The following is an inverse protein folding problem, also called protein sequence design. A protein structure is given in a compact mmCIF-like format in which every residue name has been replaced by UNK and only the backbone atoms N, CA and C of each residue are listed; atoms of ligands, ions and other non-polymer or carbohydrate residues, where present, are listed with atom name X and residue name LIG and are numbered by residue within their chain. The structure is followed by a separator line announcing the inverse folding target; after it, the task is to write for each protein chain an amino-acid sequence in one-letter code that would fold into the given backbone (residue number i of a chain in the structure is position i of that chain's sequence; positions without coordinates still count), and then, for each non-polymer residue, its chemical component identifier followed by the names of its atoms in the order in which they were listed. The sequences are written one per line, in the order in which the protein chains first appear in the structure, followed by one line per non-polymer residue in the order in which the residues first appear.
data_IF_664959765430
#
_entry.id   IF_664959765430
#
_cell.length_a   1.000
_cell.length_b   1.000
_cell.length_c   1.000
_cell.angle_alpha   90.00
_cell.angle_beta   90.00
_cell.angle_gamma   90.00
#
_symmetry.space_group_name_H-M   'P 1'
#
loop_
_entity.id
_entity.type
_entity.pdbx_description
1 polymer ?
#
# COMPACT_ATOMS: atom_id res chain seq x y z
N UNK A 1 -24.85 21.64 4.60
CA UNK A 1 -25.10 20.48 3.66
C UNK A 1 -23.26 19.84 3.75
N UNK A 2 -23.18 18.81 4.46
CA UNK A 2 -21.90 17.81 4.51
C UNK A 2 -21.89 17.10 3.15
N UNK A 3 -20.95 18.03 1.85
CA UNK A 3 -20.94 17.16 1.12
C UNK A 3 -20.71 15.49 1.79
N UNK A 4 -21.53 14.44 0.42
CA UNK A 4 -21.46 13.31 0.60
C UNK A 4 -19.64 12.86 0.18
N UNK A 5 -19.09 12.51 0.72
CA UNK A 5 -18.05 12.14 0.42
C UNK A 5 -18.09 11.08 -0.37
N UNK A 6 -17.67 11.05 -1.61
CA UNK A 6 -17.83 10.45 -2.85
C UNK A 6 -16.68 9.43 -2.32
N UNK A 7 -16.68 8.32 -1.63
CA UNK A 7 -15.61 7.18 -1.24
C UNK A 7 -15.95 6.24 -2.60
N UNK A 8 -15.10 5.59 -3.09
CA UNK A 8 -15.25 4.64 -4.00
C UNK A 8 -15.54 3.05 -3.03
N UNK A 9 -16.35 2.80 -4.16
CA UNK A 9 -17.31 1.32 -3.56
C UNK A 9 -15.77 0.45 -3.48
N UNK A 10 -14.76 0.42 -4.53
CA UNK A 10 -13.71 -0.01 -4.04
C UNK A 10 -12.42 0.77 -4.04
N UNK A 11 -11.26 -0.09 -2.97
CA UNK A 11 -9.83 0.53 -2.84
C UNK A 11 -8.90 -0.35 -3.03
N UNK A 12 -7.49 0.33 -3.79
CA UNK A 12 -6.79 -0.73 -3.89
C UNK A 12 -5.20 -0.75 -3.13
N UNK A 13 -5.19 -2.01 -2.84
CA UNK A 13 -3.88 -2.05 -2.21
C UNK A 13 -2.51 -2.72 -3.16
N UNK A 14 -1.78 -1.97 -3.65
CA UNK A 14 -0.40 -2.45 -4.49
C UNK A 14 1.09 -3.18 -3.90
N UNK A 15 1.20 -4.30 -3.69
CA UNK A 15 2.52 -5.03 -3.24
C UNK A 15 2.93 -6.14 -3.71
N UNK A 16 4.12 -6.53 -3.17
CA UNK A 16 4.94 -7.50 -4.08
C UNK A 16 4.95 -9.18 -3.54
N UNK A 17 4.85 -10.05 -4.25
CA UNK A 17 4.63 -11.25 -3.94
C UNK A 17 5.20 -11.80 -2.77
N UNK A 18 6.32 -11.50 -2.50
CA UNK A 18 6.82 -11.78 -1.11
C UNK A 18 6.21 -11.07 0.30
N UNK A 19 5.92 -9.98 -0.13
CA UNK A 19 4.82 -9.07 0.99
C UNK A 19 3.40 -9.36 0.88
N UNK A 20 2.65 -10.11 0.26
CA UNK A 20 1.96 -10.46 -0.01
C UNK A 20 1.35 -11.76 0.88
N UNK A 21 2.80 -12.46 0.92
CA UNK A 21 2.51 -13.82 1.69
C UNK A 21 2.90 -13.52 2.99
N UNK A 22 3.64 -12.35 3.72
CA UNK A 22 3.69 -11.73 4.90
C UNK A 22 2.00 -11.34 5.50
N UNK A 23 1.63 -10.69 4.26
CA UNK A 23 0.26 -10.68 4.84
C UNK A 23 -0.91 -11.53 5.00
N UNK A 24 -0.95 -12.65 4.14
CA UNK A 24 -1.23 -13.53 4.31
C UNK A 24 -1.35 -14.32 5.99
N UNK A 25 0.42 -14.39 6.04
CA UNK A 25 0.35 -14.75 7.45
C UNK A 25 0.06 -14.64 8.61
N UNK A 26 -0.04 -13.04 8.75
CA UNK A 26 -0.02 -12.51 9.74
C UNK A 26 -1.71 -11.75 9.59
N UNK A 27 -2.42 -12.26 8.66
CA UNK A 27 -3.94 -12.16 8.98
C UNK A 27 -4.44 -10.60 8.83
N UNK A 28 -3.46 -9.67 7.99
CA UNK A 28 -4.21 -8.08 7.85
C UNK A 28 -2.67 -7.43 6.95
N UNK A 29 -2.96 -5.88 6.39
CA UNK A 29 -2.45 -5.42 5.70
C UNK A 29 -1.95 -4.06 7.50
N UNK A 30 -0.35 -5.14 7.41
CA UNK A 30 0.02 -3.85 8.63
C UNK A 30 0.04 -2.41 8.07
N UNK A 31 0.11 -1.59 9.60
CA UNK A 31 0.44 0.00 9.36
C UNK A 31 1.90 0.11 8.82
N UNK A 32 1.80 1.26 8.06
CA UNK A 32 3.48 1.65 7.39
C UNK A 32 3.17 3.09 7.56
N UNK A 33 4.91 3.61 7.74
CA UNK A 33 5.36 5.08 8.12
C UNK A 33 3.71 5.66 6.90
N UNK A 34 3.87 7.05 7.32
CA UNK A 34 2.41 8.15 6.70
C UNK A 34 3.14 8.94 6.01
N UNK A 35 4.63 9.09 5.61
CA UNK A 35 5.65 10.10 5.07
C UNK A 35 5.13 11.43 5.40
N UNK A 36 3.73 11.95 6.34
CA UNK A 36 3.32 12.77 6.73
C UNK A 36 4.51 14.44 7.21
N UNK A 37 5.66 13.67 8.16
CA UNK A 37 6.40 14.29 8.02
C UNK A 37 7.84 14.09 7.68
N UNK A 38 8.85 14.88 7.33
CA UNK A 38 10.45 13.93 6.77
C UNK A 38 11.18 14.92 6.85
N UNK A 39 12.17 14.23 8.00
CA UNK A 39 13.69 14.94 8.73
C UNK A 39 14.76 14.40 7.73
N UNK A 40 15.62 15.70 7.19
CA UNK A 40 16.84 14.87 6.42
C UNK A 40 17.84 14.86 7.51
N UNK A 41 17.56 15.08 8.55
CA UNK A 41 18.84 14.80 9.56
C UNK A 41 19.20 13.45 10.17
N UNK A 42 17.76 12.86 10.48
CA UNK A 42 17.60 11.70 10.64
C UNK A 42 17.38 10.77 9.48
N UNK A 43 17.42 10.53 8.50
CA UNK A 43 17.00 10.30 7.37
C UNK A 43 17.93 9.13 6.74
N UNK A 44 17.91 7.91 6.67
CA UNK A 44 18.60 6.82 6.44
C UNK A 44 17.46 5.45 5.53
N UNK A 45 18.23 4.41 5.04
CA UNK A 45 17.78 3.42 4.63
C UNK A 45 17.84 2.29 5.68
N UNK A 46 16.95 1.45 6.52
CA UNK A 46 17.41 0.27 7.17
C UNK A 46 16.84 -1.31 6.45
N UNK A 47 17.57 -2.38 6.59
CA UNK A 47 17.39 -3.33 5.98
C UNK A 47 15.98 -3.54 6.79
N UNK A 48 14.94 -4.32 5.91
CA UNK A 48 13.57 -5.15 6.56
C UNK A 48 14.04 -6.53 6.55
N UNK A 49 13.83 -7.34 7.62
CA UNK A 49 13.71 -8.31 8.07
C UNK A 49 12.24 -9.48 8.44
N UNK A 50 12.19 -10.58 8.06
CA UNK A 50 11.15 -11.12 7.84
C UNK A 50 12.12 -13.04 8.25
N UNK A 51 11.71 -13.10 9.83
CA UNK A 51 12.30 -14.59 9.96
C UNK A 51 13.94 -14.40 10.17
N UNK A 52 14.64 -13.42 10.16
CA UNK A 52 15.86 -12.74 10.43
C UNK A 52 16.80 -13.05 8.91
N UNK A 53 15.91 -13.17 7.78
CA UNK A 53 16.13 -12.90 6.66
C UNK A 53 15.93 -11.83 6.20
N UNK A 54 16.87 -10.75 5.26
CA UNK A 54 16.55 -9.58 5.12
C UNK A 54 15.33 -9.75 3.45
N UNK A 55 14.50 -9.17 3.74
CA UNK A 55 13.81 -9.07 2.53
C UNK A 55 13.27 -7.62 1.75
N UNK A 56 14.54 -6.92 1.86
CA UNK A 56 14.77 -5.47 1.22
C UNK A 56 14.69 -4.20 2.29
N UNK A 57 15.27 -2.93 1.52
CA UNK A 57 15.27 -1.83 2.07
C UNK A 57 14.04 -0.82 2.74
N UNK A 58 14.01 -0.62 4.15
CA UNK A 58 12.63 0.34 3.82
C UNK A 58 13.59 1.69 4.01
N UNK A 59 13.09 3.11 3.83
CA UNK A 59 13.32 4.31 4.39
C UNK A 59 13.10 4.65 5.75
N UNK A 60 13.50 5.42 6.31
CA UNK A 60 13.23 5.62 7.92
C UNK A 60 13.77 6.98 7.91
N UNK A 61 12.92 7.45 9.02
CA UNK A 61 13.30 8.94 9.62
C UNK A 61 12.63 9.26 10.97
N UNK A 62 13.05 9.77 12.08
CA UNK A 62 12.45 10.13 13.59
C UNK A 62 11.21 9.75 13.64
N UNK A 63 10.24 10.07 12.15
CA UNK A 63 8.77 10.54 12.39
C UNK A 63 8.45 9.06 11.68
N UNK A 64 9.12 8.07 11.22
CA UNK A 64 8.59 6.59 11.03
C UNK A 64 7.26 6.17 11.95
N UNK A 65 7.06 6.55 12.71
CA UNK A 65 5.30 6.01 13.65
C UNK A 65 4.68 7.72 13.97
N UNK A 66 4.71 8.02 13.18
CA UNK A 66 3.81 9.92 13.09
C UNK A 66 2.58 8.97 12.58
N UNK A 67 1.78 9.24 12.88
CA UNK A 67 0.31 8.40 12.27
C UNK A 67 0.25 7.39 11.19
N UNK A 68 1.26 6.22 11.73
CA UNK A 68 1.01 5.46 10.49
C UNK A 68 0.03 4.70 10.12
N UNK A 69 -0.08 4.49 8.46
CA UNK A 69 -1.40 4.17 8.14
C UNK A 69 -1.07 3.15 6.90
N UNK A 70 -2.90 2.38 6.57
CA UNK A 70 -2.55 1.68 5.04
C UNK A 70 -2.32 2.34 3.84
N UNK A 71 -1.89 2.62 3.44
CA UNK A 71 -2.01 3.44 1.66
C UNK A 71 -2.52 2.36 0.74
N UNK A 72 -3.73 3.36 -0.14
CA UNK A 72 -4.90 2.66 -0.78
C UNK A 72 -5.09 3.81 -1.90
N UNK A 73 -5.41 3.33 -3.33
CA UNK A 73 -5.76 4.25 -3.85
C UNK A 73 -7.35 4.16 -4.84
N UNK A 74 -7.99 4.38 -5.11
CA UNK A 74 -9.22 4.34 -6.26
C UNK A 74 -8.82 3.99 -7.81
N UNK A 75 -7.78 3.62 -7.81
CA UNK A 75 -7.34 3.09 -9.46
C UNK A 75 -7.26 1.74 -9.13
N UNK A 76 -7.59 1.08 -10.18
CA UNK A 76 -7.51 -0.72 -9.91
C UNK A 76 -6.24 -1.12 -11.23
N UNK A 77 -6.13 0.07 -12.09
CA UNK A 77 -4.87 0.08 -12.71
C UNK A 77 -3.41 1.33 -12.50
N UNK A 78 -2.63 0.39 -11.99
CA UNK A 78 -1.53 1.63 -11.62
C UNK A 78 -0.09 0.97 -12.57
N UNK A 79 0.47 2.34 -13.05
CA UNK A 79 2.01 1.89 -12.96
C UNK A 79 2.79 2.39 -12.04
N UNK A 80 4.06 2.43 -12.04
CA UNK A 80 5.37 2.22 -11.06
C UNK A 80 5.27 4.21 -11.17
N UNK A 81 5.25 4.87 -12.16
CA UNK A 81 5.34 6.07 -12.33
C UNK A 81 3.93 6.73 -12.08
N UNK A 82 2.91 6.19 -11.75
CA UNK A 82 1.48 6.43 -11.24
C UNK A 82 1.49 6.34 -9.52
N UNK A 83 2.12 5.46 -9.43
CA UNK A 83 1.63 5.28 -8.14
C UNK A 83 3.50 5.86 -7.09
N UNK A 84 4.33 5.88 -7.49
CA UNK A 84 5.21 5.96 -7.08
C UNK A 84 6.30 5.22 -6.28
N UNK A 85 5.95 3.93 -6.76
CA UNK A 85 6.07 2.67 -5.96
C UNK A 85 6.75 1.71 -6.96
N UNK A 86 7.86 1.39 -6.33
CA UNK A 86 9.02 0.32 -7.61
C UNK A 86 7.68 -0.64 -8.41
N UNK A 87 8.53 -1.28 -9.30
CA UNK A 87 8.20 -2.05 -9.95
C UNK A 87 6.97 -3.81 -9.49
N UNK A 88 8.08 -4.10 -8.86
CA UNK A 88 8.02 -5.37 -7.84
C UNK A 88 7.15 -5.00 -6.77
N UNK A 89 5.94 -3.90 -6.22
CA UNK A 89 5.14 -3.47 -6.01
C UNK A 89 3.99 -3.84 -6.11
N UNK A 90 4.07 -4.06 -7.54
CA UNK A 90 2.60 -4.15 -8.34
C UNK A 90 2.07 -5.27 -8.72
N UNK A 91 3.20 -6.38 -8.26
CA UNK A 91 2.84 -7.63 -9.07
C UNK A 91 1.43 -8.45 -7.95
N UNK A 92 1.02 -7.85 -7.15
CA UNK A 92 -0.10 -8.09 -6.28
C UNK A 92 -1.10 -7.12 -5.91
N UNK A 93 -2.03 -7.30 -6.80
CA UNK A 93 -3.38 -6.57 -6.58
C UNK A 93 -4.28 -6.64 -5.58
N UNK A 94 -4.53 -6.01 -4.40
CA UNK A 94 -5.51 -6.48 -3.51
C UNK A 94 -6.63 -5.36 -3.41
N UNK A 95 -7.98 -5.44 -3.91
CA UNK A 95 -8.93 -4.92 -3.78
C UNK A 95 -9.86 -5.11 -2.31
N UNK A 96 -10.11 -4.05 -1.66
CA UNK A 96 -11.19 -3.76 -0.43
C UNK A 96 -12.27 -3.25 -0.66
N UNK A 97 -13.13 -4.08 -0.55
CA UNK A 97 -14.76 -3.06 -0.20
C UNK A 97 -14.72 -2.47 0.80
N UNK A 98 -15.44 -0.93 0.15
CA UNK A 98 -15.36 0.21 1.58
C UNK A 98 -16.56 0.12 2.19
N UNK A 99 -17.76 -0.96 1.41
CA UNK A 99 -19.22 -1.39 1.76
C UNK A 99 -19.81 0.46 2.68
N UNK A 100 -19.76 1.18 1.93
CA UNK A 100 -19.76 2.82 2.45
C UNK A 100 -19.19 3.13 4.23
N UNK A 101 -18.22 2.36 4.58
CA UNK A 101 -17.36 2.76 5.76
C UNK A 101 -16.42 3.89 5.39
N UNK A 102 -17.24 5.07 5.01
CA UNK A 102 -16.47 6.61 4.83
C UNK A 102 -16.03 6.97 6.03
N UNK A 103 -15.96 6.39 6.98
CA UNK A 103 -15.65 6.62 8.48
C UNK A 103 -13.94 6.42 8.63
N UNK A 104 -13.75 5.29 8.39
CA UNK A 104 -12.43 4.47 7.81
C UNK A 104 -11.44 5.07 6.82
N UNK A 105 -11.71 5.45 5.62
CA UNK A 105 -10.94 5.65 5.09
C UNK A 105 -10.84 7.24 4.22
N UNK A 106 -9.97 8.11 4.62
CA UNK A 106 -9.64 9.41 4.58
C UNK A 106 -9.12 9.93 2.89
N UNK A 107 -9.47 10.49 2.30
CA UNK A 107 -8.17 10.59 1.02
C UNK A 107 -7.17 11.44 1.84
N UNK A 108 -6.25 11.29 1.07
CA UNK A 108 -4.60 11.44 0.89
C UNK A 108 -4.48 12.94 1.46
N UNK A 109 -5.07 13.48 0.56
CA UNK A 109 -5.03 15.42 1.10
C UNK A 109 -5.96 15.68 1.95
N UNK A 110 -6.98 15.00 2.61
CA UNK A 110 -7.65 15.22 3.39
C UNK A 110 -6.84 14.83 5.04
N UNK A 111 -6.00 13.75 4.88
CA UNK A 111 -4.94 13.10 5.96
C UNK A 111 -4.04 14.40 6.01
N UNK A 112 -3.51 14.62 5.05
CA UNK A 112 -2.81 15.53 5.08
C UNK A 112 -2.78 17.27 5.58
N UNK A 113 -4.13 17.01 5.36
CA UNK A 113 -5.10 18.65 6.13
C UNK A 113 -5.31 18.48 7.56
N UNK A 114 -5.74 17.55 7.91
CA UNK A 114 -6.40 16.93 9.31
C UNK A 114 -4.70 16.88 10.20
N UNK A 115 -3.60 16.55 9.66
CA UNK A 115 -2.02 16.00 10.40
C UNK A 115 -1.15 17.44 10.34
N UNK A 116 -1.65 18.48 9.26
CA UNK A 116 -0.65 19.39 9.27
C UNK A 116 0.50 18.84 8.65
N UNK A 117 0.25 18.05 7.78
CA UNK A 117 1.62 17.38 6.81
C UNK A 117 2.52 18.37 6.29
N UNK A 118 4.19 18.19 6.24
CA UNK A 118 5.12 18.78 5.67
C UNK A 118 5.02 19.10 4.49
N UNK A 119 5.00 20.55 3.97
CA UNK A 119 5.00 20.72 2.48
C UNK A 119 5.95 20.31 1.70
N UNK A 120 6.90 19.88 2.10
CA UNK A 120 8.26 19.67 1.87
C UNK A 120 7.86 17.82 0.81
N UNK A 121 7.44 17.26 2.53
CA UNK A 121 7.23 15.74 2.20
C UNK A 121 5.98 15.47 1.05
N UNK A 122 4.87 16.16 1.53
CA UNK A 122 3.93 15.85 0.44
C UNK A 122 4.19 16.48 -0.87
N UNK A 123 4.82 17.31 -0.87
CA UNK A 123 5.62 18.09 -2.83
C UNK A 123 6.41 16.53 -3.25
N UNK A 124 6.99 15.94 -2.33
CA UNK A 124 8.02 15.29 -2.57
C UNK A 124 7.19 14.14 -3.17
N UNK A 125 6.32 13.69 -2.65
CA UNK A 125 5.01 12.45 -3.03
C UNK A 125 4.64 12.72 -4.24
N UNK A 126 4.44 14.47 -4.49
CA UNK A 126 3.10 14.89 -5.86
C UNK A 126 3.97 14.77 -6.84
N UNK A 127 5.55 14.80 -6.78
CA UNK A 127 6.04 14.82 -7.56
C UNK A 127 6.66 13.09 -8.43
N UNK A 128 6.72 12.32 -7.24
CA UNK A 128 6.74 10.81 -7.28
C UNK A 128 5.37 10.26 -8.25
N UNK A 129 4.52 10.96 -8.23
CA UNK A 129 3.05 10.29 -8.84
C UNK A 129 1.96 11.05 -9.01
N UNK A 130 1.47 10.70 -10.48
CA UNK A 130 0.66 11.12 -11.23
C UNK A 130 -0.80 11.51 -10.49
N UNK A 131 -0.96 10.53 -9.99
CA UNK A 131 -2.36 9.92 -9.37
C UNK A 131 -2.90 10.36 -8.30
N UNK A 132 -2.04 11.17 -7.16
CA UNK A 132 -2.09 11.69 -5.82
C UNK A 132 -3.29 11.57 -5.42
N UNK A 133 -5.02 11.76 -6.18
CA UNK A 133 -5.92 12.54 -6.51
C UNK A 133 -6.53 11.60 -5.53
N UNK A 134 -6.37 10.25 -6.67
CA UNK A 134 -6.86 8.94 -5.75
C UNK A 134 -6.36 8.04 -4.83
N UNK A 135 -5.44 8.67 -4.08
CA UNK A 135 -4.95 7.97 -2.81
C UNK A 135 -5.77 8.36 -1.50
N UNK A 136 -5.97 7.14 -0.76
CA UNK A 136 -6.61 6.69 0.45
C UNK A 136 -5.96 6.31 1.34
N UNK A 137 -5.82 6.63 2.54
CA UNK A 137 -5.55 6.41 4.04
C UNK A 137 -6.94 5.58 4.57
N UNK A 138 -6.04 4.60 5.53
CA UNK A 138 -6.48 3.93 6.32
C UNK A 138 -5.85 4.08 7.75
N UNK A 139 -6.54 4.54 8.53
CA UNK A 139 -5.50 4.93 9.90
C UNK A 139 -5.54 3.65 10.70
N UNK A 140 -6.27 2.37 10.61
CA UNK A 140 -6.65 1.01 10.79
C UNK A 140 -5.65 0.12 10.22
N UNK A 141 -4.99 -0.84 10.75
CA UNK A 141 -5.04 -2.26 9.91
C UNK A 141 -6.29 -2.67 9.46
N UNK A 142 -6.02 -3.45 8.31
CA UNK A 142 -7.35 -4.56 7.23
C UNK A 142 -7.10 -5.92 7.23
N UNK A 143 -8.11 -6.67 8.07
CA UNK A 143 -7.90 -7.50 8.12
C UNK A 143 -8.11 -8.64 6.83
N UNK A 144 -7.48 -9.42 6.74
CA UNK A 144 -7.55 -10.59 5.31
C UNK A 144 -9.24 -10.37 5.11
N UNK A 145 -10.07 -10.88 5.94
CA UNK A 145 -11.67 -10.81 5.67
C UNK A 145 -12.55 -9.14 4.89
N UNK A 146 -11.84 -8.42 5.21
CA UNK A 146 -11.99 -7.06 4.14
C UNK A 146 -11.79 -7.34 2.78
N UNK A 147 -10.66 -8.47 2.37
CA UNK A 147 -10.40 -8.95 1.38
C UNK A 147 -11.79 -8.85 0.01
N UNK A 148 -11.48 -8.16 -0.64
CA UNK A 148 -12.63 -8.67 -1.58
C UNK A 148 -12.33 -9.47 -2.65
N UNK A 149 -10.90 -9.41 -3.25
CA UNK A 149 -10.41 -9.72 -4.31
C UNK A 149 -8.84 -9.77 -4.58
N UNK A 150 -7.75 -10.87 -4.85
CA UNK A 150 -6.50 -10.67 -4.83
C UNK A 150 -6.37 -11.05 -6.10
N UNK A 151 -5.72 -9.96 -6.93
CA UNK A 151 -4.73 -10.28 -8.28
C UNK A 151 -3.60 -9.97 -7.98
N UNK A 152 -2.62 -10.78 -9.52
CA UNK A 152 -1.98 -11.02 -9.40
C UNK A 152 -1.41 -10.28 -11.02
N UNK A 153 -0.02 -9.99 -11.01
CA UNK A 153 0.18 -9.09 -12.70
C UNK A 153 0.85 -10.54 -13.45
N UNK A 154 0.30 -10.77 -14.35
CA UNK A 154 0.30 -12.11 -15.28
C UNK A 154 1.36 -11.13 -16.28
N UNK A 155 2.55 -11.59 -17.13
CA UNK A 155 3.35 -11.53 -18.76
C UNK A 155 2.10 -10.90 -19.63
N UNK A 156 0.87 -10.67 -19.34
CA UNK A 156 0.15 -9.79 -20.24
C UNK A 156 -0.33 -8.67 -20.13
N UNK A 157 0.52 -7.88 -18.82
CA UNK A 157 0.28 -6.63 -17.94
C UNK A 157 -1.25 -6.59 -17.77
N UNK A 158 -2.27 -7.30 -17.41
CA UNK A 158 -3.20 -8.04 -16.79
C UNK A 158 -3.10 -8.57 -15.41
N UNK A 159 -4.15 -7.64 -14.75
CA UNK A 159 -4.09 -8.47 -13.21
C UNK A 159 -5.22 -9.73 -13.70
N UNK A 160 -4.60 -11.14 -12.61
CA UNK A 160 -5.49 -12.10 -12.88
C UNK A 160 -5.74 -12.60 -11.48
N UNK A 161 -6.47 -13.38 -11.08
CA UNK A 161 -6.74 -14.48 -10.13
C UNK A 161 -5.37 -15.47 -10.33
N UNK A 162 -5.12 -15.83 -8.84
CA UNK A 162 -4.09 -17.06 -9.53
C UNK A 162 -4.37 -18.15 -10.43
N UNK A 163 -5.46 -18.68 -10.00
CA UNK A 163 -6.01 -19.86 -10.99
C UNK A 163 -6.10 -19.65 -12.34
N UNK A 164 -6.00 -17.97 -12.86
CA UNK A 164 -6.01 -17.63 -13.77
C UNK A 164 -4.41 -17.88 -14.67
N UNK A 165 -3.43 -18.07 -13.48
CA UNK A 165 -2.38 -17.66 -14.31
C UNK A 165 -1.99 -19.20 -14.34
N UNK A 166 -1.33 -19.47 -15.57
CA UNK A 166 -0.91 -20.46 -15.62
C UNK A 166 0.20 -21.22 -15.32
N UNK A 167 0.70 -21.77 -14.43
CA UNK A 167 1.84 -22.40 -13.72
C UNK A 167 2.17 -21.41 -12.62
N UNK A 168 1.33 -20.37 -11.75
CA UNK A 168 1.85 -19.24 -11.51
C UNK A 168 1.38 -20.30 -9.85
N UNK A 169 2.05 -20.22 -8.97
CA UNK A 169 1.86 -20.60 -7.26
C UNK A 169 2.71 -19.80 -6.19
N UNK A 170 1.69 -19.12 -5.65
CA UNK A 170 2.46 -18.42 -3.96
C UNK A 170 3.38 -18.83 -3.63
N UNK A 171 3.07 -20.03 -3.24
CA UNK A 171 3.97 -21.24 -2.00
C UNK A 171 4.91 -21.11 -3.05
N UNK A 172 5.78 -21.39 -4.40
CA UNK A 172 6.85 -20.94 -5.01
C UNK A 172 7.16 -19.60 -4.77
N UNK A 173 6.98 -19.07 -4.66
CA UNK A 173 7.43 -17.28 -3.73
C UNK A 173 8.45 -16.97 -2.83
N UNK A 174 9.54 -17.09 -2.94
CA UNK A 174 10.87 -17.01 -1.92
C UNK A 174 10.00 -18.42 -0.53
N UNK A 175 10.29 -19.66 -0.58
CA UNK A 175 9.49 -20.58 0.21
C UNK A 175 10.81 -21.09 1.07
N UNK A 176 11.56 -20.31 1.29
CA UNK A 176 12.82 -20.03 1.94
C UNK A 176 12.63 -19.20 2.95
N UNK A 177 11.70 -18.16 2.78
CA UNK A 177 11.08 -17.41 4.04
C UNK A 177 9.92 -18.29 4.95
N UNK A 178 9.34 -19.37 4.47
CA UNK A 178 8.12 -19.52 5.17
C UNK A 178 7.91 -20.86 5.68
N UNK A 179 9.36 -21.87 5.41
CA UNK A 179 9.37 -22.96 5.88
C UNK A 179 9.71 -22.90 7.94
#
# INVERSE_FOLDING_TARGET
MRKKSNLPDNLYHFTSLIKYRIILESGKLALTPSNLKFDPETFHYEPIYFREQEIGMQAVDKYKDHHPVVWLTANDQVTAQNTGLSDDKLMCRINIKTDGRFWRYLRWRDFCDKYHADRFATAALKQSASDHANWYICESEIPLADFAKVEFLDQDGLYKEAHQIPGFSLEDVAPELFV
#
